data_IF_891564115637
#
_entry.id   IF_891564115637
#
_cell.length_a   1.000
_cell.length_b   1.000
_cell.length_c   1.000
_cell.angle_alpha   90.00
_cell.angle_beta   90.00
_cell.angle_gamma   90.00
#
_symmetry.space_group_name_H-M   'P 1'
#
loop_
_entity.id
_entity.type
_entity.pdbx_description
1 polymer ?
#
# COMPACT_ATOMS: atom_id res chain seq x y z
N UNK A 1 -22.93 12.52 -7.89
CA UNK A 1 -22.56 13.64 -6.73
C UNK A 1 -20.94 12.39 -6.21
N UNK A 2 -21.11 11.02 -5.92
CA UNK A 2 -20.69 9.97 -4.74
C UNK A 2 -19.45 9.68 -6.16
N UNK A 3 -19.65 9.10 -7.11
CA UNK A 3 -18.54 8.35 -8.04
C UNK A 3 -17.81 9.40 -8.48
N UNK A 4 -18.07 10.75 -8.99
CA UNK A 4 -17.12 11.72 -8.84
C UNK A 4 -16.57 12.19 -8.12
N UNK A 5 -16.86 12.11 -6.66
CA UNK A 5 -15.74 12.68 -5.51
C UNK A 5 -14.84 11.71 -5.41
N UNK A 6 -15.57 10.56 -5.32
CA UNK A 6 -14.68 8.92 -5.22
C UNK A 6 -13.41 9.12 -5.95
N UNK A 7 -13.50 9.46 -7.78
CA UNK A 7 -12.57 9.53 -8.26
C UNK A 7 -11.73 10.99 -7.75
N UNK A 8 -12.13 12.03 -7.43
CA UNK A 8 -11.31 12.58 -6.56
C UNK A 8 -10.10 12.40 -5.50
N UNK A 9 -10.91 11.82 -4.58
CA UNK A 9 -10.44 11.16 -3.50
C UNK A 9 -9.38 10.16 -3.77
N UNK A 10 -9.67 8.87 -4.84
CA UNK A 10 -9.06 7.92 -5.05
C UNK A 10 -7.64 8.70 -5.48
N UNK A 11 -7.70 9.81 -6.47
CA UNK A 11 -6.06 10.71 -7.22
C UNK A 11 -5.54 11.34 -6.13
N UNK A 12 -5.86 12.00 -5.26
CA UNK A 12 -5.73 12.20 -3.64
C UNK A 12 -4.80 10.97 -2.76
N UNK A 13 -5.45 10.48 -2.93
CA UNK A 13 -4.67 8.97 -2.53
C UNK A 13 -3.94 8.56 -2.56
N UNK A 14 -3.89 8.18 -4.43
CA UNK A 14 -2.63 7.84 -4.90
C UNK A 14 -1.64 8.76 -5.12
N UNK A 15 -1.95 10.32 -4.80
CA UNK A 15 -0.64 10.94 -4.65
C UNK A 15 -0.43 11.03 -3.52
N UNK A 16 -1.13 10.96 -2.42
CA UNK A 16 -0.72 10.94 -1.22
C UNK A 16 0.53 9.86 -0.78
N UNK A 17 0.02 8.64 -1.34
CA UNK A 17 0.16 7.08 -1.08
C UNK A 17 1.59 6.94 -1.69
N UNK A 18 1.83 7.80 -2.76
CA UNK A 18 3.21 7.92 -3.65
C UNK A 18 3.91 8.30 -2.42
N UNK A 19 3.89 9.67 -2.18
CA UNK A 19 4.21 10.70 -1.59
C UNK A 19 4.74 10.10 -0.41
N UNK A 20 4.23 9.05 0.68
CA UNK A 20 4.40 8.26 1.42
C UNK A 20 5.82 6.91 1.08
N UNK A 21 5.84 6.78 -0.12
CA UNK A 21 7.08 5.97 -0.69
C UNK A 21 8.18 6.81 -1.10
N UNK A 22 7.84 7.91 -1.62
CA UNK A 22 9.01 8.77 -2.42
C UNK A 22 9.97 9.71 -1.17
N UNK A 23 9.31 9.82 -0.03
CA UNK A 23 9.48 11.19 1.06
C UNK A 23 10.10 9.77 1.87
N UNK A 24 11.81 10.01 2.44
CA UNK A 24 12.25 8.78 3.67
C UNK A 24 11.53 9.46 5.30
N UNK A 25 10.84 10.68 5.51
CA UNK A 25 10.17 10.92 6.46
C UNK A 25 8.71 10.48 6.50
N UNK A 26 8.33 10.35 5.42
CA UNK A 26 6.90 9.60 4.94
C UNK A 26 6.77 8.62 5.67
N UNK A 27 8.05 7.33 4.44
CA UNK A 27 8.01 6.15 4.82
C UNK A 27 8.46 6.07 6.26
N UNK A 28 9.08 6.25 6.97
CA UNK A 28 9.59 5.88 8.21
C UNK A 28 8.86 6.10 9.04
N UNK A 29 8.21 7.35 9.26
CA UNK A 29 7.28 7.74 10.18
C UNK A 29 5.87 7.58 10.33
N UNK A 30 5.37 7.08 8.66
CA UNK A 30 4.13 7.17 8.32
C UNK A 30 3.15 6.00 8.07
N UNK A 31 4.21 5.27 6.63
CA UNK A 31 3.42 4.24 5.87
C UNK A 31 4.49 3.27 6.23
N UNK A 32 6.22 3.25 7.10
CA UNK A 32 6.41 2.01 6.94
C UNK A 32 5.77 0.82 7.44
N UNK A 33 5.18 1.25 8.95
CA UNK A 33 4.66 -0.36 9.64
C UNK A 33 3.41 -0.39 9.10
N UNK A 34 2.73 0.11 8.14
CA UNK A 34 1.70 -0.58 6.94
C UNK A 34 2.43 -1.73 6.29
N UNK A 35 3.34 -1.73 5.70
CA UNK A 35 4.38 -2.53 5.47
C UNK A 35 5.23 -3.72 6.08
N UNK A 36 4.87 -3.47 7.24
CA UNK A 36 5.20 -4.61 8.09
C UNK A 36 4.87 -6.11 8.32
N UNK A 37 3.36 -6.32 7.87
CA UNK A 37 3.12 -7.45 7.92
C UNK A 37 3.60 -8.33 7.09
N UNK A 38 3.79 -9.68 7.23
CA UNK A 38 4.97 -10.64 6.13
C UNK A 38 3.29 -11.88 5.99
N UNK A 39 2.28 -11.38 5.84
CA UNK A 39 1.13 -11.97 4.94
C UNK A 39 0.08 -10.70 4.72
N UNK A 40 -0.55 -10.43 3.42
CA UNK A 40 -1.57 -9.99 3.05
C UNK A 40 -2.91 -10.44 4.08
N UNK A 41 -3.85 -9.99 4.48
CA UNK A 41 -5.20 -10.17 4.84
C UNK A 41 -5.91 -8.85 5.17
N UNK A 42 -7.58 -8.85 5.44
CA UNK A 42 -7.88 -7.69 5.81
C UNK A 42 -7.80 -6.90 6.99
N UNK A 43 -7.25 -7.86 7.63
CA UNK A 43 -6.78 -6.89 9.48
C UNK A 43 -5.76 -6.08 9.07
N UNK A 44 -4.61 -6.59 7.98
CA UNK A 44 -3.39 -5.74 7.56
C UNK A 44 -3.77 -4.18 7.00
N UNK A 45 -5.05 -4.13 6.62
CA UNK A 45 -5.44 -2.34 6.32
C UNK A 45 -5.39 -1.62 7.66
N UNK A 46 -5.97 -1.94 8.71
CA UNK A 46 -5.58 -1.55 10.16
C UNK A 46 -3.75 -1.41 10.69
N UNK A 47 -3.00 -2.05 10.04
CA UNK A 47 -2.14 -2.22 10.31
C UNK A 47 -1.40 -0.63 10.14
N UNK A 48 -1.73 0.35 10.55
CA UNK A 48 -1.07 1.51 10.49
C UNK A 48 -0.85 2.65 11.63
N UNK A 49 0.27 3.28 11.80
CA UNK A 49 0.37 4.71 12.71
C UNK A 49 -0.73 5.79 12.33
N UNK A 50 -0.86 6.27 13.88
CA UNK A 50 -1.68 7.06 14.28
C UNK A 50 -1.19 8.18 13.08
N UNK A 51 -0.51 8.57 12.64
CA UNK A 51 -0.03 9.66 11.92
C UNK A 51 -0.65 9.47 10.41
N UNK A 52 -0.74 8.04 9.87
CA UNK A 52 -1.18 7.49 8.62
C UNK A 52 -2.48 7.36 7.90
N UNK A 53 -3.75 7.20 9.82
CA UNK A 53 -4.31 7.85 9.73
C UNK A 53 -5.21 8.73 9.45
N UNK A 54 -4.46 9.46 10.71
CA UNK A 54 -5.19 11.27 10.21
C UNK A 54 -4.58 11.67 8.69
N UNK A 55 -3.29 11.64 8.31
CA UNK A 55 -3.21 12.14 7.23
C UNK A 55 -4.58 11.31 5.93
N UNK A 56 -4.77 10.32 6.29
CA UNK A 56 -5.65 9.94 5.21
C UNK A 56 -7.26 10.74 5.28
N UNK A 57 -7.33 10.87 6.84
CA UNK A 57 -8.50 11.43 7.28
C UNK A 57 -8.82 13.03 7.42
N UNK A 58 -7.77 13.10 6.89
CA UNK A 58 -7.34 14.99 6.65
C UNK A 58 -7.60 14.66 5.26
N UNK A 59 -6.82 14.31 4.20
CA UNK A 59 -7.24 13.97 2.68
C UNK A 59 -9.11 13.87 2.59
N UNK A 60 -9.44 13.10 3.31
CA UNK A 60 -10.66 12.90 3.14
C UNK A 60 -11.55 13.53 3.45
N UNK A 61 -11.50 14.67 4.58
CA UNK A 61 -11.84 15.71 4.30
C UNK A 61 -11.44 17.06 3.64
N UNK A 62 -10.83 17.25 3.61
CA UNK A 62 -10.56 18.23 2.18
C UNK A 62 -10.81 17.73 1.09
N UNK A 63 -10.96 16.75 0.61
CA UNK A 63 -11.84 16.25 -0.58
C UNK A 63 -13.13 16.21 -1.16
N UNK A 64 -13.75 15.89 0.20
CA UNK A 64 -15.05 15.70 0.34
C UNK A 64 -16.13 16.65 1.17
N UNK A 65 -15.56 17.62 1.90
CA UNK A 65 -16.10 18.51 2.52
C UNK A 65 -15.77 20.22 1.82
N UNK A 66 -14.56 20.25 1.96
CA UNK A 66 -13.79 21.91 1.48
C UNK A 66 -13.71 22.05 0.71
N UNK A 67 -13.08 21.19 -0.12
CA UNK A 67 -12.97 21.51 -2.12
C UNK A 67 -14.28 20.90 -3.00
N UNK A 68 -15.30 19.83 -2.63
CA UNK A 68 -16.38 19.59 -3.09
C UNK A 68 -17.98 20.10 -2.65
N UNK A 69 -17.68 20.22 -1.48
CA UNK A 69 -18.97 20.55 -0.40
C UNK A 69 -20.23 19.36 -0.50
N UNK A 70 -19.36 18.27 -0.74
CA UNK A 70 -20.45 16.71 0.07
C UNK A 70 -21.50 17.04 0.53
N UNK A 71 -22.66 16.40 0.27
CA UNK A 71 -23.21 16.21 1.33
C UNK A 71 -23.21 14.95 2.55
N UNK A 72 -23.86 15.30 3.62
CA UNK A 72 -23.22 14.12 4.31
C UNK A 72 -23.29 12.70 3.74
N UNK A 73 -24.32 11.99 3.03
CA UNK A 73 -25.29 11.06 2.83
C UNK A 73 -23.84 10.89 1.27
N UNK A 74 -23.99 11.93 0.91
CA UNK A 74 -22.58 11.36 -0.40
C UNK A 74 -21.42 10.96 0.06
N UNK A 75 -21.20 11.66 1.13
CA UNK A 75 -19.74 12.19 2.47
C UNK A 75 -19.19 10.48 2.80
N UNK A 76 -20.52 10.29 3.16
CA UNK A 76 -20.70 8.49 3.74
C UNK A 76 -20.74 7.51 2.37
N UNK A 77 -20.95 7.40 1.73
CA UNK A 77 -21.02 6.88 0.42
C UNK A 77 -19.41 6.77 -0.31
N UNK A 78 -18.84 7.83 -0.06
CA UNK A 78 -17.27 8.09 -0.70
C UNK A 78 -16.62 7.03 1.08
N UNK A 79 -16.46 7.21 1.58
CA UNK A 79 -16.23 6.38 2.96
C UNK A 79 -16.63 4.86 3.06
N UNK A 80 -17.57 4.47 2.42
CA UNK A 80 -17.32 3.44 2.33
C UNK A 80 -17.40 2.77 1.17
N UNK A 81 -17.29 2.92 -0.01
CA UNK A 81 -16.12 3.08 -1.44
C UNK A 81 -14.70 2.60 -1.01
N UNK A 82 -14.16 3.73 0.09
CA UNK A 82 -13.53 3.60 -0.26
C UNK A 82 -12.41 2.96 0.69
N UNK A 83 -13.31 2.81 2.12
CA UNK A 83 -13.74 1.25 2.92
C UNK A 83 -13.22 -0.35 2.12
N UNK A 84 -14.06 -0.02 1.23
CA UNK A 84 -14.50 -1.37 0.41
C UNK A 84 -12.96 -2.08 -0.63
N UNK A 85 -12.40 -0.94 -0.98
CA UNK A 85 -11.08 -0.71 -1.99
C UNK A 85 -10.41 -0.72 -1.18
N UNK A 86 -10.04 -0.23 0.43
CA UNK A 86 -8.59 -0.87 1.37
C UNK A 86 -8.78 -2.20 1.74
N UNK A 87 -9.96 -2.66 2.18
CA UNK A 87 -10.46 -4.39 2.22
C UNK A 87 -9.78 -5.17 1.24
N UNK A 88 -10.59 -4.68 0.57
CA UNK A 88 -10.70 -5.56 -1.52
C UNK A 88 -9.19 -5.57 -1.76
N UNK A 89 -8.32 -4.41 -1.81
CA UNK A 89 -6.89 -4.98 -1.97
C UNK A 89 -6.19 -5.87 -0.99
N UNK A 90 -6.07 -5.50 0.45
CA UNK A 90 -6.11 -6.84 1.52
C UNK A 90 -6.77 -7.59 1.44
N UNK A 91 -7.52 -8.11 0.81
CA UNK A 91 -8.63 -9.84 0.66
C UNK A 91 -7.22 -10.56 0.08
N UNK A 92 -7.08 -11.53 1.43
CA UNK A 92 -6.48 -12.89 0.34
C UNK A 92 -6.86 -13.65 -0.25
N UNK A 93 -7.47 -13.22 -1.46
CA UNK A 93 -8.21 -14.54 -1.77
C UNK A 93 -7.44 -14.39 -3.84
N UNK A 94 -7.46 -15.00 -4.17
CA UNK A 94 -7.68 -14.86 -5.84
C UNK A 94 -8.20 -14.57 -6.84
N UNK A 95 -8.11 -13.25 -7.71
CA UNK A 95 -9.12 -12.48 -8.46
C UNK A 95 -8.56 -12.93 -9.74
N UNK A 96 -9.96 -12.61 -11.12
CA UNK A 96 -9.41 -12.72 -12.36
C UNK A 96 -8.33 -10.98 -12.52
N UNK A 97 -7.98 -11.84 -13.33
CA UNK A 97 -6.80 -10.31 -14.24
C UNK A 97 -7.36 -9.23 -14.71
N UNK A 98 -8.30 -9.68 -15.28
CA UNK A 98 -9.11 -8.65 -16.28
C UNK A 98 -9.55 -7.47 -15.09
N UNK A 99 -10.16 -8.14 -13.97
CA UNK A 99 -10.81 -7.27 -12.90
C UNK A 99 -8.81 -6.23 -12.45
N UNK A 100 -7.82 -6.07 -12.55
CA UNK A 100 -7.07 -5.48 -12.44
C UNK A 100 -6.92 -4.25 -13.39
N UNK A 101 -7.79 -4.34 -13.92
CA UNK A 101 -7.52 -2.82 -14.38
C UNK A 101 -9.33 -1.78 -14.47
N UNK A 102 -9.83 -2.08 -13.76
CA UNK A 102 -11.22 -1.83 -12.64
C UNK A 102 -11.24 -1.24 -11.09
N UNK A 103 -9.83 -2.37 -10.71
CA UNK A 103 -9.83 -2.49 -9.20
C UNK A 103 -8.52 -2.87 -8.73
N UNK A 104 -7.84 -1.95 -8.03
CA UNK A 104 -6.63 -2.95 -7.66
C UNK A 104 -6.52 -4.23 -6.53
N UNK A 105 -6.51 -5.23 -7.17
CA UNK A 105 -6.33 -6.59 -6.94
C UNK A 105 -5.57 -6.86 -5.82
N UNK A 106 -6.08 -8.08 -5.18
CA UNK A 106 -5.17 -8.35 -3.91
C UNK A 106 -3.31 -9.05 -4.36
N UNK A 107 -3.10 -8.72 -5.47
CA UNK A 107 -2.19 -9.77 -6.21
C UNK A 107 -1.46 -8.88 -6.88
N UNK A 108 -1.92 -7.43 -6.90
CA UNK A 108 -1.46 -6.11 -7.27
C UNK A 108 -0.74 -5.16 -6.16
N UNK A 109 -1.70 -5.68 -4.84
CA UNK A 109 -1.51 -5.05 -3.17
C UNK A 109 -0.32 -5.96 -3.02
N UNK A 110 -0.09 -7.41 -3.19
CA UNK A 110 1.35 -8.03 -2.64
C UNK A 110 2.23 -7.65 -3.48
N UNK A 111 2.09 -6.95 -5.01
CA UNK A 111 3.39 -6.45 -5.42
C UNK A 111 3.99 -5.21 -4.55
N UNK A 112 2.80 -4.21 -4.37
CA UNK A 112 2.95 -3.95 -3.92
C UNK A 112 3.98 -3.69 -2.11
N UNK A 113 3.81 -4.36 -1.73
CA UNK A 113 4.34 -5.42 -0.27
C UNK A 113 5.53 -6.04 -0.36
N UNK A 114 5.52 -6.39 -1.64
CA UNK A 114 6.76 -6.82 -1.90
C UNK A 114 7.77 -7.14 -1.43
N UNK A 115 8.78 -7.69 -0.67
CA UNK A 115 9.68 -7.45 0.10
C UNK A 115 10.73 -6.91 -0.55
N UNK A 116 11.63 -5.71 0.12
CA UNK A 116 12.71 -5.20 -0.44
C UNK A 116 12.59 -4.55 -1.37
N UNK A 117 10.90 -4.35 -2.18
CA UNK A 117 10.59 -3.93 -3.30
C UNK A 117 9.73 -2.35 -2.43
N UNK A 118 8.92 -2.84 -2.15
CA UNK A 118 7.72 -1.59 -1.81
C UNK A 118 7.49 -0.12 -1.97
N UNK A 119 6.91 -0.59 -3.41
CA UNK A 119 6.94 -0.03 -4.75
C UNK A 119 5.85 -0.01 -5.69
N UNK A 120 5.11 0.61 -6.25
CA UNK A 120 4.28 0.08 -7.56
C UNK A 120 2.71 -0.03 -7.32
N UNK A 121 1.99 0.22 -7.77
CA UNK A 121 0.07 -0.33 -7.33
C UNK A 121 -0.17 0.61 -5.98
N UNK A 122 -0.21 2.34 -6.07
CA UNK A 122 -0.40 3.14 -5.17
C UNK A 122 -1.77 3.35 -4.67
N UNK A 123 -2.46 2.66 -5.96
CA UNK A 123 -3.74 3.44 -5.94
C UNK A 123 -4.95 2.64 -5.76
N UNK A 124 -6.12 2.57 -5.44
CA UNK A 124 -7.84 2.13 -5.10
C UNK A 124 -8.06 1.78 -6.72
N UNK A 125 -7.69 2.88 -7.24
CA UNK A 125 -8.46 2.90 -9.06
C UNK A 125 -7.21 2.43 -9.94
N UNK A 126 -6.94 1.47 -10.67
CA UNK A 126 -5.34 1.06 -11.56
C UNK A 126 -4.83 2.35 -12.22
N UNK A 127 -6.26 3.16 -12.92
CA UNK A 127 -6.19 4.09 -13.63
C UNK A 127 -5.01 5.10 -13.31
N UNK A 128 -4.94 5.31 -11.68
CA UNK A 128 -3.80 6.35 -11.95
C UNK A 128 -2.29 6.03 -11.36
N UNK A 129 -2.15 4.55 -11.49
CA UNK A 129 -0.91 3.89 -11.37
C UNK A 129 -0.68 3.38 -13.01
N UNK A 130 -1.76 3.29 -13.74
CA UNK A 130 -1.65 3.17 -15.55
C UNK A 130 -0.74 4.75 -15.67
N UNK A 131 -1.04 5.56 -15.59
CA UNK A 131 -0.93 7.33 -15.74
C UNK A 131 0.63 7.62 -15.34
N UNK A 132 0.98 7.26 -14.23
CA UNK A 132 2.26 7.22 -13.58
C UNK A 132 3.21 5.91 -13.80
N UNK A 133 3.04 5.10 -15.24
CA UNK A 133 3.69 3.71 -15.17
C UNK A 133 4.08 2.91 -14.31
N UNK A 134 3.05 3.12 -12.88
CA UNK A 134 3.32 2.07 -11.72
C UNK A 134 2.62 0.80 -11.59
N UNK A 135 1.78 0.46 -12.47
CA UNK A 135 0.74 -0.24 -12.16
C UNK A 135 1.42 -1.43 -12.76
N UNK A 136 1.26 -2.36 -11.94
CA UNK A 136 1.88 -4.18 -12.07
C UNK A 136 0.23 -5.06 -11.94
N UNK A 137 0.08 -5.63 -12.72
CA UNK A 137 -1.03 -6.43 -12.38
C UNK A 137 -0.74 -8.13 -12.85
N UNK A 138 0.07 -8.33 -11.80
CA UNK A 138 0.18 -10.20 -12.51
C UNK A 138 -0.77 -11.16 -12.16
N UNK A 139 -0.65 -12.08 -13.14
CA UNK A 139 -1.70 -13.04 -12.94
C UNK A 139 -1.79 -13.81 -11.73
N UNK A 140 -0.22 -14.03 -11.00
CA UNK A 140 -0.75 -14.76 -9.93
C UNK A 140 0.86 -13.74 -9.03
N UNK A 141 0.75 -13.73 -7.71
CA UNK A 141 1.86 -13.10 -6.74
C UNK A 141 2.20 -14.52 -6.42
N UNK A 142 4.07 -14.40 -6.52
CA UNK A 142 4.72 -15.37 -5.98
C UNK A 142 5.93 -15.68 -5.48
N UNK A 143 5.82 -13.97 -4.41
CA UNK A 143 6.63 -13.59 -3.67
C UNK A 143 6.59 -13.13 -2.31
N UNK A 144 7.55 -12.98 -1.28
CA UNK A 144 6.90 -12.30 0.13
C UNK A 144 6.76 -11.09 -0.03
N UNK A 145 5.57 -10.60 1.43
CA UNK A 145 5.43 -9.61 1.87
C UNK A 145 6.16 -9.00 2.44
N UNK A 146 6.40 -7.82 2.99
CA UNK A 146 6.48 -6.96 4.18
C UNK A 146 7.96 -7.82 4.21
N UNK A 147 8.62 -7.53 5.97
CA UNK A 147 10.52 -7.56 5.87
C UNK A 147 11.16 -8.66 6.11
N UNK A 148 12.40 -8.91 5.54
CA UNK A 148 12.43 -10.24 6.25
C UNK A 148 12.91 -10.56 7.97
N UNK A 149 13.08 -9.46 8.41
CA UNK A 149 13.37 -9.81 10.06
C UNK A 149 11.64 -9.94 10.37
N UNK A 150 11.74 -10.72 11.78
CA UNK A 150 10.28 -11.50 12.57
C UNK A 150 9.84 -9.64 13.01
N UNK A 151 8.49 -9.89 13.01
CA UNK A 151 7.87 -8.55 13.59
C UNK A 151 7.96 -8.26 14.79
N UNK A 152 7.72 -8.88 15.97
CA UNK A 152 8.47 -8.77 17.07
C UNK A 152 10.18 -7.71 17.37
N UNK A 153 10.58 -7.58 16.03
CA UNK A 153 12.04 -7.14 16.40
C UNK A 153 12.19 -5.90 15.66
N UNK A 154 11.23 -5.66 14.32
CA UNK A 154 11.12 -4.25 13.90
C UNK A 154 9.96 -3.21 14.30
N UNK A 155 8.79 -3.90 14.83
CA UNK A 155 7.85 -2.93 15.05
C UNK A 155 8.09 -1.57 16.13
N UNK A 156 8.70 -2.00 17.25
CA UNK A 156 8.90 -0.61 17.79
C UNK A 156 10.28 0.31 17.67
N UNK A 157 11.30 0.07 16.36
CA UNK A 157 11.70 0.30 15.44
C UNK A 157 11.44 1.46 14.57
N UNK A 158 10.54 0.62 13.78
CA UNK A 158 9.16 1.46 13.23
C UNK A 158 8.23 2.49 14.02
N UNK A 159 7.86 2.44 15.01
CA UNK A 159 6.98 2.91 15.70
C UNK A 159 7.89 4.80 16.33
N UNK A 160 9.15 4.10 16.20
CA UNK A 160 9.94 5.24 16.62
C UNK A 160 10.36 5.99 15.17
N UNK A 161 10.26 6.04 14.70
CA UNK A 161 10.62 5.86 12.43
C UNK A 161 11.91 5.84 12.59
N UNK A 162 12.26 4.79 12.57
CA UNK A 162 14.04 4.30 12.60
C UNK A 162 13.69 3.26 11.18
N UNK A 163 14.99 3.99 10.56
CA UNK A 163 15.32 2.72 9.29
C UNK A 163 15.92 1.60 9.82
N UNK A 164 15.64 0.29 8.74
CA UNK A 164 15.69 -1.04 9.02
C UNK A 164 16.81 -1.32 8.61
N UNK A 165 18.23 -1.96 8.74
CA UNK A 165 19.21 -2.87 8.19
C UNK A 165 18.58 -3.31 7.10
N UNK A 166 19.81 -3.78 6.44
CA UNK A 166 19.28 -4.11 4.98
C UNK A 166 19.31 -5.49 4.81
N UNK A 167 19.50 -5.85 5.71
CA UNK A 167 19.44 -7.74 6.18
C UNK A 167 18.26 -8.31 7.33
N UNK A 168 17.51 -7.09 7.43
CA UNK A 168 16.11 -7.06 7.92
C UNK A 168 14.96 -6.47 7.01
N UNK A 169 15.57 -5.71 5.81
CA UNK A 169 14.53 -5.58 4.53
C UNK A 169 14.64 -6.89 3.99
N UNK A 170 15.93 -7.18 3.64
CA UNK A 170 15.65 -8.14 1.92
C UNK A 170 15.93 -9.68 2.53
N UNK A 171 16.93 -10.08 3.92
CA UNK A 171 17.35 -11.15 4.24
C UNK A 171 18.72 -11.13 3.93
N UNK A 172 19.50 -12.23 4.73
CA UNK A 172 20.62 -12.42 4.12
C UNK A 172 20.96 -12.53 2.49
N UNK A 173 21.88 -12.12 2.05
CA UNK A 173 22.19 -12.79 0.41
C UNK A 173 22.17 -14.21 0.51
N UNK A 174 21.63 -14.83 -0.21
CA UNK A 174 22.14 -16.51 -0.25
C UNK A 174 23.95 -16.48 0.00
N UNK A 175 24.02 -17.14 0.88
CA UNK A 175 25.92 -17.55 0.38
C UNK A 175 26.49 -17.87 -0.65
N UNK A 176 27.20 -17.28 -1.07
CA UNK A 176 27.98 -17.42 -2.50
C UNK A 176 28.09 -19.29 -2.36
N UNK A 177 28.00 -19.59 -3.24
CA UNK A 177 28.20 -21.24 -3.31
C UNK A 177 29.86 -21.46 -4.00
N UNK A 178 30.54 -20.89 -3.78
CA UNK A 178 32.09 -21.15 -3.53
C UNK A 178 32.25 -22.01 -4.35
N UNK A 179 31.39 -23.18 -4.58
CA UNK A 179 31.37 -24.73 -5.28
C UNK A 179 30.90 -24.68 -6.69
N UNK A 180 30.92 -23.54 -7.16
CA UNK A 180 30.36 -23.51 -9.04
C UNK A 180 32.08 -22.89 -9.89
N UNK A 181 32.35 -23.72 -10.54
CA UNK A 181 33.62 -23.11 -11.13
C UNK A 181 33.47 -22.22 -12.15
N UNK A 182 34.32 -21.37 -11.97
CA UNK A 182 34.00 -20.04 -12.81
C UNK A 182 34.17 -20.56 -14.10
N UNK A 183 32.81 -20.57 -14.89
CA UNK A 183 32.91 -21.35 -16.52
C UNK A 183 33.05 -19.51 -17.35
#
# INVERSE_FOLDING_TARGET
AALFGYLWLSLGNALLHRAYHHFDWLWRHVHQLHHAPQRIDVAGVMFQTPLEAAANAVLFMLVSVFLLGLSPLATMLLAYIGSFYGMFQHFNVRTPRLLGYLIQRPEAHCEHHRRGHHRYNYSDLPIWDWFAGSLRNPARFSGEVGFAAPLGEIIVPMLRGQSLPEAAVRGAAPARDDRLPLS
#
